data_IF_480027654041
#
_entry.id   IF_480027654041
#
_cell.length_a   1.000
_cell.length_b   1.000
_cell.length_c   1.000
_cell.angle_alpha   90.00
_cell.angle_beta   90.00
_cell.angle_gamma   90.00
#
_symmetry.space_group_name_H-M   'P 1'
#
loop_
_entity.id
_entity.type
_entity.pdbx_description
1 polymer ?
#
# COMPACT_ATOMS: atom_id res chain seq x y z
N UNK A 1 6.18 15.28 37.95
CA UNK A 1 4.81 16.31 37.21
C UNK A 1 4.55 16.27 35.78
N UNK A 2 4.78 15.22 35.05
CA UNK A 2 4.57 15.76 33.65
C UNK A 2 3.22 14.57 33.09
N UNK A 3 3.10 13.37 33.63
CA UNK A 3 1.79 12.75 32.96
C UNK A 3 0.34 13.33 32.90
N UNK A 4 0.41 14.37 33.47
CA UNK A 4 -1.20 15.06 33.84
C UNK A 4 -1.17 15.75 32.24
N UNK A 5 0.27 16.37 31.50
CA UNK A 5 0.05 16.83 30.28
C UNK A 5 -0.06 15.89 29.81
N UNK A 6 0.79 14.82 29.20
CA UNK A 6 0.71 14.19 28.46
C UNK A 6 -0.70 13.35 28.08
N UNK A 7 -1.40 13.32 29.28
CA UNK A 7 -2.71 12.61 29.08
C UNK A 7 -3.86 13.80 28.53
N UNK A 8 -3.71 14.98 28.67
CA UNK A 8 -4.36 15.87 27.76
C UNK A 8 -4.38 16.09 26.87
N UNK A 9 -2.77 15.64 26.15
CA UNK A 9 -2.72 15.68 25.00
C UNK A 9 -2.84 14.49 23.79
N UNK A 10 -2.80 13.34 24.54
CA UNK A 10 -3.67 11.74 24.35
C UNK A 10 -4.99 11.99 24.08
N UNK A 11 -5.89 12.72 25.26
CA UNK A 11 -7.44 12.96 25.15
C UNK A 11 -7.87 14.16 23.75
N UNK A 12 -6.90 14.84 23.45
CA UNK A 12 -6.94 15.81 22.54
C UNK A 12 -6.43 14.93 21.08
N UNK A 13 -5.76 13.97 20.73
CA UNK A 13 -5.56 13.33 19.74
C UNK A 13 -6.74 12.50 19.36
N UNK A 14 -7.34 11.92 20.51
CA UNK A 14 -8.22 10.87 20.34
C UNK A 14 -10.07 11.44 20.16
N UNK A 15 -9.96 12.50 21.03
CA UNK A 15 -11.06 13.39 20.12
C UNK A 15 -11.04 13.88 19.12
N UNK A 16 -10.07 14.46 18.40
CA UNK A 16 -9.64 14.81 16.75
C UNK A 16 -9.52 13.53 16.12
N UNK A 17 -9.10 12.49 16.32
CA UNK A 17 -9.44 10.72 15.86
C UNK A 17 -10.85 10.79 16.00
N UNK A 18 -11.44 10.70 17.12
CA UNK A 18 -13.38 10.80 17.26
C UNK A 18 -13.97 11.41 16.30
N UNK A 19 -13.44 12.61 16.17
CA UNK A 19 -14.39 13.72 14.80
C UNK A 19 -13.81 13.70 13.94
N UNK A 20 -12.96 13.16 13.46
CA UNK A 20 -12.47 12.71 12.33
C UNK A 20 -13.44 11.62 11.78
N UNK A 21 -13.35 10.23 12.45
CA UNK A 21 -14.53 9.22 12.43
C UNK A 21 -16.04 9.88 11.95
N UNK A 22 -15.92 10.61 12.66
CA UNK A 22 -17.53 11.17 12.45
C UNK A 22 -17.55 12.07 11.05
N UNK A 23 -16.90 12.81 10.71
CA UNK A 23 -16.89 13.62 9.80
C UNK A 23 -16.79 12.55 8.15
N UNK A 24 -15.69 11.08 8.68
CA UNK A 24 -15.52 10.02 7.37
C UNK A 24 -17.03 9.81 7.21
N UNK A 25 -17.43 9.20 8.32
CA UNK A 25 -19.04 8.94 8.37
C UNK A 25 -20.29 9.82 7.53
N UNK A 26 -19.76 11.03 7.83
CA UNK A 26 -21.23 11.67 6.99
C UNK A 26 -20.35 12.28 5.99
N UNK A 27 -18.95 12.25 5.41
CA UNK A 27 -18.77 12.39 4.01
C UNK A 27 -19.40 11.07 3.39
N UNK A 28 -19.06 9.93 3.67
CA UNK A 28 -19.71 8.75 3.35
C UNK A 28 -21.17 8.71 2.85
N UNK A 29 -22.24 9.20 3.94
CA UNK A 29 -23.56 9.39 3.81
C UNK A 29 -23.92 10.34 2.87
N UNK A 30 -22.67 11.46 3.15
CA UNK A 30 -23.11 12.20 1.78
C UNK A 30 -22.33 11.81 -0.11
N UNK A 31 -21.92 10.74 0.20
CA UNK A 31 -21.37 10.70 -1.59
C UNK A 31 -22.07 9.53 -1.90
N UNK A 32 -22.53 8.42 -1.25
CA UNK A 32 -23.44 7.26 -1.27
C UNK A 32 -22.89 6.23 -1.72
N UNK A 33 -21.29 6.15 -1.66
CA UNK A 33 -20.20 4.70 -2.30
C UNK A 33 -20.56 3.77 -1.66
N UNK A 34 -20.52 2.38 -2.49
CA UNK A 34 -20.40 0.78 -1.94
C UNK A 34 -19.53 0.71 -1.64
N UNK A 35 -18.43 1.62 -0.95
CA UNK A 35 -17.00 1.11 -0.53
C UNK A 35 -17.36 1.50 0.83
N UNK A 36 -16.82 -0.32 1.55
CA UNK A 36 -16.80 -0.59 3.16
C UNK A 36 -16.43 0.48 4.01
N UNK A 37 -17.04 0.73 4.92
CA UNK A 37 -16.41 1.90 6.00
C UNK A 37 -15.13 1.70 6.00
N UNK A 38 -14.29 0.58 6.32
CA UNK A 38 -12.89 0.38 6.86
C UNK A 38 -12.04 1.04 6.33
N UNK A 39 -12.58 1.16 4.55
CA UNK A 39 -11.62 1.77 3.42
C UNK A 39 -11.65 3.60 3.60
N UNK A 40 -12.79 3.92 4.60
CA UNK A 40 -12.75 5.56 3.97
C UNK A 40 -12.08 5.70 5.76
N UNK A 41 -12.45 4.71 6.60
CA UNK A 41 -11.31 5.36 7.79
C UNK A 41 -10.17 5.07 7.55
N UNK A 42 -9.79 4.12 6.94
CA UNK A 42 -7.96 3.87 6.48
C UNK A 42 -7.57 5.49 5.27
N UNK A 43 -8.20 5.60 4.61
CA UNK A 43 -7.92 7.31 4.01
C UNK A 43 -8.08 8.29 4.33
N UNK A 44 -9.01 8.49 5.80
CA UNK A 44 -8.87 9.78 6.39
C UNK A 44 -8.11 9.99 7.61
N UNK A 45 -7.60 8.16 8.27
CA UNK A 45 -6.11 8.47 9.02
C UNK A 45 -5.01 8.67 8.16
N UNK A 46 -4.86 7.81 6.74
CA UNK A 46 -3.70 8.98 6.27
C UNK A 46 -3.30 9.66 6.16
N UNK A 47 -4.68 10.47 5.34
CA UNK A 47 -4.84 11.87 4.82
C UNK A 47 -4.34 13.07 6.86
N UNK A 48 -5.33 12.35 7.86
CA UNK A 48 -4.80 13.13 9.42
C UNK A 48 -3.24 12.75 9.48
N UNK A 49 -2.38 11.35 9.16
CA UNK A 49 -1.39 11.04 9.02
C UNK A 49 -0.50 12.06 8.77
N UNK A 50 -0.40 12.23 7.06
CA UNK A 50 0.11 13.30 6.10
C UNK A 50 0.03 14.94 6.53
N UNK A 51 -1.22 15.21 7.17
CA UNK A 51 -1.21 16.35 7.46
C UNK A 51 -0.73 16.80 8.78
N UNK A 52 0.00 15.75 9.69
CA UNK A 52 0.97 15.74 10.68
C UNK A 52 0.35 16.02 12.30
N UNK A 53 -1.08 16.31 11.61
CA UNK A 53 -2.13 16.68 12.84
C UNK A 53 -1.70 15.30 14.28
N UNK A 54 -1.89 14.23 13.47
CA UNK A 54 -2.00 12.82 14.10
C UNK A 54 -0.32 12.40 14.64
N UNK A 55 -0.03 12.40 15.74
CA UNK A 55 1.31 12.06 16.17
C UNK A 55 1.93 10.59 16.04
N UNK A 56 2.84 10.47 14.83
CA UNK A 56 3.03 9.09 14.79
C UNK A 56 3.63 8.23 15.89
N UNK A 57 3.86 8.50 16.92
CA UNK A 57 4.30 8.10 18.42
C UNK A 57 3.32 7.08 18.72
N UNK A 58 1.80 7.35 18.56
CA UNK A 58 0.80 6.67 18.90
C UNK A 58 0.41 5.62 17.58
N UNK A 59 0.84 5.69 16.57
CA UNK A 59 0.23 5.06 15.73
C UNK A 59 0.94 3.45 15.23
N UNK A 60 1.82 4.11 15.99
CA UNK A 60 3.50 2.64 15.71
C UNK A 60 3.73 1.86 16.92
N UNK A 61 3.21 2.38 17.73
CA UNK A 61 3.16 1.19 18.79
C UNK A 61 1.81 0.01 18.69
N UNK A 62 0.71 1.02 18.14
CA UNK A 62 -0.36 0.07 17.90
C UNK A 62 0.21 -0.56 16.58
N UNK A 63 0.09 -0.36 15.45
CA UNK A 63 0.54 -1.04 14.40
C UNK A 63 1.15 -1.95 14.20
N UNK A 64 2.18 -1.82 15.42
CA UNK A 64 3.33 -2.96 15.71
C UNK A 64 2.46 -4.44 16.61
N UNK A 65 1.76 -3.67 17.52
CA UNK A 65 0.57 -4.86 18.13
C UNK A 65 -0.30 -5.58 17.16
N UNK A 66 -0.83 -4.83 16.46
CA UNK A 66 -1.81 -5.15 15.18
C UNK A 66 -1.24 -6.49 14.39
N UNK A 67 -0.01 -5.91 14.10
CA UNK A 67 0.86 -6.71 13.31
C UNK A 67 1.10 -8.23 13.48
N UNK A 68 1.29 -7.77 15.02
CA UNK A 68 1.65 -9.03 15.60
C UNK A 68 0.14 -10.11 16.49
N UNK A 69 -0.48 -9.40 16.45
CA UNK A 69 -2.31 -10.01 16.94
C UNK A 69 -2.66 -10.74 14.70
N UNK A 70 -2.46 -10.22 13.83
CA UNK A 70 -2.82 -10.64 12.18
C UNK A 70 -2.46 -12.16 12.15
N UNK A 71 -1.25 -12.80 12.74
CA UNK A 71 -1.13 -14.27 11.95
C UNK A 71 -1.96 -14.89 13.41
N UNK A 72 -2.01 -14.15 14.63
CA UNK A 72 -2.90 -15.09 15.32
C UNK A 72 -4.74 -14.80 15.23
N UNK A 73 -4.73 -14.08 13.79
CA UNK A 73 -6.42 -14.48 13.86
C UNK A 73 -6.36 -14.63 12.66
N UNK A 74 -5.48 -14.77 11.72
CA UNK A 74 -5.48 -15.33 10.00
C UNK A 74 -5.48 -17.62 10.85
N UNK A 75 -4.65 -17.55 11.30
CA UNK A 75 -4.47 -19.20 11.76
C UNK A 75 -5.42 -19.65 11.93
N UNK A 76 -6.87 -18.81 12.81
CA UNK A 76 -8.17 -20.15 13.36
C UNK A 76 -8.82 -19.84 12.29
N UNK A 77 -8.90 -18.91 11.23
CA UNK A 77 -9.97 -18.37 10.01
C UNK A 77 -9.48 -20.02 9.31
N UNK A 78 -8.12 -19.37 9.23
CA UNK A 78 -7.63 -20.88 8.31
C UNK A 78 -7.84 -22.24 8.63
N UNK A 79 -7.19 -22.44 9.73
CA UNK A 79 -7.71 -23.66 10.41
C UNK A 79 -9.09 -24.51 10.26
N UNK A 80 -9.91 -23.40 10.66
CA UNK A 80 -11.79 -23.57 10.44
C UNK A 80 -12.19 -24.17 8.99
N UNK A 81 -11.68 -23.46 7.99
CA UNK A 81 -11.87 -23.84 6.80
C UNK A 81 -11.25 -24.94 6.40
N UNK A 82 -9.83 -24.93 7.04
CA UNK A 82 -9.19 -26.44 6.54
C UNK A 82 -9.99 -27.84 7.11
N UNK A 83 -10.87 -27.59 8.34
CA UNK A 83 -11.24 -28.93 8.88
C UNK A 83 -12.44 -29.35 8.34
N UNK A 84 -13.32 -28.53 7.60
CA UNK A 84 -14.18 -28.65 6.28
C UNK A 84 -14.14 -29.66 5.05
N UNK A 85 -14.18 -30.98 6.10
CA UNK A 85 -14.31 -31.93 4.76
C UNK A 85 -15.08 -31.82 3.51
N UNK A 86 -16.37 -31.52 4.11
CA UNK A 86 -17.36 -31.81 3.10
C UNK A 86 -16.71 -30.45 1.75
N UNK A 87 -16.48 -29.63 1.98
CA UNK A 87 -15.68 -28.24 1.36
C UNK A 87 -14.56 -28.94 0.43
N UNK A 88 -13.56 -29.58 1.12
CA UNK A 88 -12.42 -30.19 0.65
C UNK A 88 -12.43 -31.86 -0.34
N UNK A 89 -13.60 -32.30 -0.02
CA UNK A 89 -14.08 -33.65 -0.75
C UNK A 89 -14.92 -33.17 -1.91
N UNK A 90 -15.38 -31.69 -1.79
CA UNK A 90 -16.24 -31.52 -3.38
C UNK A 90 -15.30 -30.50 -3.85
N UNK A 91 -15.13 -29.36 -3.26
CA UNK A 91 -14.34 -28.50 -3.66
C UNK A 91 -12.80 -28.31 -3.85
N UNK A 92 -12.45 -29.28 -3.20
CA UNK A 92 -10.69 -29.32 -3.21
C UNK A 92 -10.14 -29.42 -5.06
N UNK A 93 -10.67 -30.23 -5.75
CA UNK A 93 -10.17 -30.26 -6.86
C UNK A 93 -10.58 -29.39 -7.27
N UNK A 94 -11.11 -28.19 -7.27
CA UNK A 94 -11.29 -26.77 -8.17
C UNK A 94 -10.83 -25.92 -7.48
N UNK A 95 -10.47 -26.00 -6.04
CA UNK A 95 -9.51 -24.83 -5.33
C UNK A 95 -8.18 -24.75 -5.44
N UNK A 96 -7.85 -25.87 -5.46
CA UNK A 96 -6.02 -26.13 -5.79
C UNK A 96 -5.28 -25.38 -6.86
N UNK A 97 -6.15 -26.46 -7.95
CA UNK A 97 -5.39 -25.49 -9.05
C UNK A 97 -6.11 -24.05 -9.62
N UNK A 98 -7.07 -23.71 -9.26
CA UNK A 98 -7.24 -22.76 -8.98
C UNK A 98 -6.15 -21.68 -8.23
N UNK A 99 -6.43 -21.97 -7.07
CA UNK A 99 -4.93 -21.18 -6.65
C UNK A 99 -3.80 -21.05 -7.03
N UNK A 100 -3.29 -22.21 -7.63
CA UNK A 100 -2.02 -22.53 -8.51
C UNK A 100 -2.22 -21.32 -9.51
N UNK A 101 -3.24 -21.51 -10.55
CA UNK A 101 -3.40 -20.82 -11.93
C UNK A 101 -3.51 -19.13 -11.08
N UNK A 102 -4.01 -18.49 -10.20
CA UNK A 102 -4.39 -17.31 -9.37
C UNK A 102 -2.87 -16.77 -9.33
N UNK A 103 -1.54 -17.63 -8.37
CA UNK A 103 -0.71 -17.37 -7.58
C UNK A 103 0.48 -17.56 -8.96
N UNK A 104 0.70 -18.03 -9.96
CA UNK A 104 1.24 -18.03 -11.06
C UNK A 104 1.06 -16.61 -12.15
N UNK A 105 -0.50 -16.17 -12.45
CA UNK A 105 -0.79 -15.44 -12.68
C UNK A 105 -0.69 -13.63 -11.92
N UNK A 106 -0.80 -13.87 -10.72
CA UNK A 106 0.09 -13.02 -9.98
C UNK A 106 0.97 -12.42 -9.88
N UNK A 107 2.19 -13.51 -10.08
CA UNK A 107 3.71 -13.36 -10.06
C UNK A 107 4.15 -12.64 -11.21
N UNK A 108 3.50 -13.07 -12.37
CA UNK A 108 3.86 -12.72 -14.39
C UNK A 108 3.70 -11.26 -14.45
N UNK A 109 2.55 -10.83 -13.43
CA UNK A 109 1.89 -9.70 -13.10
C UNK A 109 2.96 -8.57 -12.49
N UNK A 110 2.91 -9.39 -11.66
CA UNK A 110 4.11 -8.62 -10.57
C UNK A 110 5.53 -8.50 -11.48
N UNK A 111 5.98 -9.37 -12.12
CA UNK A 111 7.08 -9.56 -12.83
C UNK A 111 7.34 -8.61 -14.04
N UNK A 112 6.13 -8.64 -14.66
CA UNK A 112 5.99 -7.87 -15.94
C UNK A 112 5.78 -6.54 -15.34
N UNK A 113 5.20 -5.97 -14.18
CA UNK A 113 4.88 -4.70 -13.61
C UNK A 113 6.78 -4.17 -13.36
N UNK A 114 7.34 -5.02 -12.55
CA UNK A 114 8.64 -4.76 -11.77
C UNK A 114 9.34 -4.76 -12.86
N UNK A 115 9.42 -5.27 -14.56
CA UNK A 115 10.38 -5.42 -15.55
C UNK A 115 9.89 -3.98 -16.46
N UNK A 116 8.61 -3.61 -16.36
CA UNK A 116 8.25 -2.40 -17.16
C UNK A 116 9.11 -0.82 -16.18
N UNK A 117 8.68 -1.53 -14.91
CA UNK A 117 9.44 0.07 -14.30
C UNK A 117 10.55 0.25 -14.46
N UNK A 118 11.46 -0.96 -14.41
CA UNK A 118 13.16 -1.09 -14.08
C UNK A 118 13.69 -0.74 -15.63
N UNK A 119 13.19 -0.88 -16.70
CA UNK A 119 12.99 -0.48 -18.28
C UNK A 119 13.05 0.94 -18.24
N UNK A 120 11.90 1.51 -17.65
CA UNK A 120 12.19 2.85 -17.31
C UNK A 120 13.33 3.90 -16.31
N UNK A 121 13.92 3.34 -15.74
CA UNK A 121 14.88 3.29 -14.72
C UNK A 121 15.89 2.98 -15.07
N UNK A 122 15.98 1.89 -15.94
CA UNK A 122 17.88 1.93 -16.82
C UNK A 122 18.00 2.76 -17.94
N UNK A 123 16.75 3.09 -19.02
CA UNK A 123 16.98 3.95 -19.73
C UNK A 123 17.71 5.03 -19.09
N UNK A 124 16.89 5.84 -18.37
CA UNK A 124 17.38 6.97 -17.89
C UNK A 124 18.83 7.14 -17.36
N UNK A 125 19.67 6.01 -16.37
CA UNK A 125 20.73 5.20 -16.05
C UNK A 125 21.52 5.32 -17.44
N UNK A 126 21.60 4.32 -18.11
CA UNK A 126 21.97 4.41 -18.99
C UNK A 126 22.55 5.56 -20.34
N UNK A 127 21.35 6.24 -20.22
CA UNK A 127 21.93 7.79 -21.17
C UNK A 127 22.98 8.89 -20.75
N UNK A 128 22.46 8.71 -18.85
CA UNK A 128 23.76 9.42 -17.90
C UNK A 128 24.78 8.46 -17.95
N UNK A 129 25.14 7.29 -17.43
CA UNK A 129 26.24 6.51 -17.53
C UNK A 129 27.19 6.59 -19.03
N UNK A 130 26.17 6.83 -20.33
CA UNK A 130 26.90 7.33 -21.51
C UNK A 130 27.32 8.56 -21.58
N UNK A 131 26.99 9.35 -21.40
CA UNK A 131 27.15 10.59 -20.86
C UNK A 131 28.32 11.23 -20.26
N UNK A 132 28.73 10.24 -18.97
CA UNK A 132 29.59 10.40 -18.31
C UNK A 132 31.21 9.60 -19.00
N UNK A 133 30.71 8.29 -19.01
CA UNK A 133 31.49 7.77 -19.71
C UNK A 133 32.47 8.66 -21.33
N UNK A 134 31.41 9.32 -21.92
CA UNK A 134 31.59 10.50 -22.93
C UNK A 134 31.83 11.37 -22.63
N UNK A 135 32.66 11.87 -21.05
CA UNK A 135 32.54 13.25 -20.31
C UNK A 135 32.67 14.21 -21.40
N UNK A 136 31.96 15.06 -20.56
CA UNK A 136 31.56 16.45 -20.81
C UNK A 136 32.29 17.28 -21.66
N UNK A 137 31.85 17.29 -22.99
CA UNK A 137 31.62 18.02 -24.08
C UNK A 137 30.47 18.44 -24.99
N UNK A 138 30.24 18.93 -25.22
CA UNK A 138 28.70 19.09 -26.19
C UNK A 138 29.01 18.66 -27.07
N UNK A 139 28.37 17.65 -27.67
CA UNK A 139 28.48 16.87 -29.32
C UNK A 139 27.89 18.14 -30.32
N UNK A 140 28.72 19.37 -30.68
CA UNK A 140 28.50 20.34 -31.88
C UNK A 140 27.39 18.92 -32.98
N UNK A 141 26.49 19.06 -33.19
CA UNK A 141 26.18 18.29 -34.38
C UNK A 141 26.10 18.98 -35.46
N UNK A 142 27.51 19.27 -36.58
CA UNK A 142 27.12 19.54 -38.27
C UNK A 142 26.34 18.96 -38.96
N UNK A 143 25.37 19.48 -39.03
CA UNK A 143 24.44 19.30 -39.77
C UNK A 143 24.78 19.04 -41.58
N UNK A 144 24.12 17.55 -41.21
CA UNK A 144 24.28 17.08 -42.73
C UNK A 144 23.08 17.05 -43.51
N UNK A 145 23.44 18.51 -44.59
CA UNK A 145 22.59 19.04 -45.27
C UNK A 145 22.11 18.17 -46.18
N UNK A 146 20.93 18.41 -46.14
CA UNK A 146 19.98 17.75 -47.68
C UNK A 146 19.49 18.80 -48.47
N UNK A 147 19.95 17.99 -49.88
CA UNK A 147 19.19 18.61 -51.15
C UNK A 147 20.60 19.36 -51.74
N UNK A 148 20.02 19.75 -53.38
CA UNK A 148 18.98 19.98 -53.68
C UNK A 148 18.96 18.15 -54.65
#
# INVERSE_FOLDING_TARGET
MNTLREIGWVALGAALIVGCFYAGAFIKSAFGLIIPDNVIGLFLMLALLGTGVLPVSWVEPASKWLLFFLPMLFVPIYVMAARDKALWAQWGWVIVPGMMVAVAVMWIVVGHFSQFLNRRLEGDNADDATAEINGGMPSTSPGRDKNP
#
